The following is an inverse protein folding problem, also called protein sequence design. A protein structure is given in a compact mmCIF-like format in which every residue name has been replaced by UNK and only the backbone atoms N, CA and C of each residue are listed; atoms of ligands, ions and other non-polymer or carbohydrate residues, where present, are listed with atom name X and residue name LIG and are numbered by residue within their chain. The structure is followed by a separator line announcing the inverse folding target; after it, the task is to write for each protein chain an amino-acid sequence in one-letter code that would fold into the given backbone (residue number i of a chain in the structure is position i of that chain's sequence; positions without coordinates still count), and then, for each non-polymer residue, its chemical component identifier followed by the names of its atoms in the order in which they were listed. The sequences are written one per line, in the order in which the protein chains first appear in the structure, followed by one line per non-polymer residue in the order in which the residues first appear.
data_IF_986130518407
#
_entry.id   IF_986130518407
#
_cell.length_a   1.000
_cell.length_b   1.000
_cell.length_c   1.000
_cell.angle_alpha   90.00
_cell.angle_beta   90.00
_cell.angle_gamma   90.00
#
_symmetry.space_group_name_H-M   'P 1'
#
loop_
_entity.id
_entity.type
_entity.pdbx_description
1 polymer ?
#
# COMPACT_ATOMS: atom_id res chain seq x y z
N UNK A 1 37.63 -31.34 38.73
CA UNK A 1 35.53 -31.49 37.85
C UNK A 1 35.03 -29.89 38.35
N UNK A 2 34.81 -28.91 37.40
CA UNK A 2 33.44 -28.20 37.68
C UNK A 2 33.25 -27.24 36.03
N UNK A 3 32.69 -27.73 35.23
CA UNK A 3 32.60 -27.28 33.76
C UNK A 3 30.97 -26.73 33.83
N UNK A 4 31.02 -25.44 34.30
CA UNK A 4 29.61 -25.05 34.04
C UNK A 4 29.47 -24.37 32.21
N UNK A 5 28.53 -25.48 31.90
CA UNK A 5 28.06 -25.40 30.19
C UNK A 5 26.68 -24.17 30.71
N UNK A 6 26.78 -22.81 30.44
CA UNK A 6 25.70 -22.04 30.33
C UNK A 6 24.89 -22.16 28.86
N UNK A 7 23.73 -22.65 29.32
CA UNK A 7 23.33 -22.86 27.76
C UNK A 7 22.41 -21.44 27.66
N UNK A 8 22.96 -20.69 26.83
CA UNK A 8 21.97 -19.37 26.35
C UNK A 8 20.99 -19.63 25.65
N UNK A 9 19.72 -20.25 25.97
CA UNK A 9 18.64 -20.37 25.24
C UNK A 9 17.96 -18.90 25.12
N UNK A 10 18.52 -18.72 23.96
CA UNK A 10 17.86 -17.18 23.29
C UNK A 10 16.24 -17.54 23.12
N UNK A 11 15.72 -17.78 23.36
CA UNK A 11 14.49 -17.59 22.68
C UNK A 11 14.28 -16.47 22.09
N UNK A 12 14.17 -17.15 20.43
CA UNK A 12 13.50 -15.91 19.33
C UNK A 12 12.14 -16.76 19.09
N UNK A 13 11.37 -16.09 19.82
CA UNK A 13 9.81 -15.77 19.55
C UNK A 13 10.50 -14.91 18.43
N UNK A 14 10.07 -15.90 17.36
CA UNK A 14 10.10 -15.63 16.44
C UNK A 14 8.95 -14.07 16.04
N UNK A 15 9.21 -12.69 16.52
CA UNK A 15 8.50 -11.49 16.00
C UNK A 15 8.58 -11.07 14.66
N UNK A 16 7.58 -12.30 13.82
CA UNK A 16 7.68 -12.38 12.27
C UNK A 16 6.77 -10.80 12.72
N UNK A 17 7.21 -9.34 12.26
CA UNK A 17 6.84 -8.45 12.06
C UNK A 17 6.26 -8.76 11.08
N UNK A 18 4.72 -8.53 10.47
CA UNK A 18 4.30 -8.08 9.15
C UNK A 18 4.71 -7.14 8.88
N UNK A 19 4.97 -7.41 7.66
CA UNK A 19 5.90 -6.30 6.84
C UNK A 19 4.78 -5.12 6.49
N UNK A 20 4.29 -4.30 6.66
CA UNK A 20 3.62 -3.44 5.99
C UNK A 20 4.06 -2.70 4.90
N UNK A 21 3.19 -2.83 3.83
CA UNK A 21 3.73 -2.29 2.72
C UNK A 21 3.44 -1.15 2.51
N UNK A 22 4.08 -0.36 2.25
CA UNK A 22 4.57 1.75 1.83
C UNK A 22 4.13 1.58 0.11
N UNK A 23 2.75 1.84 -0.06
CA UNK A 23 2.63 2.02 -1.63
C UNK A 23 3.02 3.39 -2.27
N UNK A 24 4.11 4.35 -1.42
CA UNK A 24 5.17 4.96 -1.98
C UNK A 24 5.90 4.65 -2.85
N UNK A 25 6.19 2.94 -2.34
CA UNK A 25 7.61 2.45 -2.75
C UNK A 25 7.06 1.41 -4.28
N UNK A 26 5.98 1.68 -5.00
CA UNK A 26 5.52 0.80 -6.06
C UNK A 26 6.59 1.22 -7.19
N UNK A 27 7.13 -0.01 -7.85
CA UNK A 27 8.06 -0.30 -8.85
C UNK A 27 7.53 0.73 -9.69
N UNK A 28 8.29 1.35 -10.72
CA UNK A 28 9.06 2.53 -11.82
C UNK A 28 8.78 1.30 -12.80
N UNK A 29 8.03 1.62 -13.75
CA UNK A 29 8.14 0.33 -14.94
C UNK A 29 9.54 -0.07 -15.64
N UNK A 30 10.40 0.87 -15.68
CA UNK A 30 11.71 0.26 -15.64
C UNK A 30 12.33 -0.59 -15.11
N UNK A 31 11.39 -0.61 -13.73
CA UNK A 31 12.37 -1.74 -12.76
C UNK A 31 11.50 -2.98 -13.09
N UNK A 32 10.71 -3.39 -13.84
CA UNK A 32 9.48 -4.54 -13.90
C UNK A 32 10.43 -5.25 -15.55
N UNK A 33 11.45 -5.79 -15.09
CA UNK A 33 11.94 -6.74 -16.35
C UNK A 33 11.46 -7.90 -16.25
N UNK A 34 10.60 -8.49 -15.74
CA UNK A 34 9.43 -9.46 -16.24
C UNK A 34 8.33 -9.48 -16.57
N UNK A 35 7.93 -10.23 -17.56
CA UNK A 35 6.73 -9.63 -18.87
C UNK A 35 5.75 -9.72 -17.82
N UNK A 36 5.41 -10.91 -17.18
CA UNK A 36 4.32 -10.79 -16.55
C UNK A 36 3.91 -9.51 -15.25
N UNK A 37 4.79 -9.12 -14.90
CA UNK A 37 4.72 -8.07 -13.94
C UNK A 37 4.18 -6.93 -14.62
N UNK A 38 4.83 -6.69 -15.81
CA UNK A 38 4.40 -5.38 -16.65
C UNK A 38 2.87 -5.65 -17.05
N UNK A 39 2.39 -6.84 -16.91
CA UNK A 39 0.79 -7.11 -17.88
C UNK A 39 0.06 -7.12 -16.70
N UNK A 40 0.06 -6.72 -15.11
CA UNK A 40 -0.37 -6.80 -14.46
C UNK A 40 -1.82 -5.95 -14.52
N UNK A 41 -3.20 -6.35 -14.56
CA UNK A 41 -4.25 -5.67 -15.12
C UNK A 41 -4.71 -4.17 -13.90
N UNK A 42 -4.12 -3.83 -13.05
CA UNK A 42 -3.23 -2.84 -12.27
C UNK A 42 -2.44 -2.38 -12.51
N UNK A 43 -1.40 -2.69 -13.03
CA UNK A 43 -0.26 -1.61 -13.43
C UNK A 43 -0.35 -0.55 -14.46
N UNK A 44 0.35 0.79 -14.06
CA UNK A 44 0.19 1.86 -15.05
C UNK A 44 1.41 1.22 -16.32
N UNK A 45 1.94 -0.13 -16.52
CA UNK A 45 2.72 -0.38 -16.83
C UNK A 45 2.64 -0.80 -18.21
N UNK A 46 2.96 -1.33 -19.94
CA UNK A 46 2.51 -1.96 -20.82
C UNK A 46 4.00 -2.71 -21.18
N UNK A 47 3.61 -3.60 -22.02
CA UNK A 47 5.24 -4.25 -22.19
C UNK A 47 5.82 -3.73 -23.54
N UNK A 48 6.55 -3.29 -24.43
CA UNK A 48 7.24 -2.82 -25.22
C UNK A 48 7.82 -4.24 -25.84
N UNK A 49 6.96 -5.22 -26.90
CA UNK A 49 7.60 -5.78 -27.33
C UNK A 49 9.05 -5.88 -27.84
N UNK A 50 9.18 -4.31 -29.16
CA UNK A 50 10.18 -4.17 -29.77
C UNK A 50 11.10 -3.71 -29.30
N UNK A 51 11.23 -3.01 -27.59
CA UNK A 51 12.29 -3.21 -26.73
C UNK A 51 12.67 -3.67 -25.38
N UNK A 52 11.76 -5.02 -26.12
CA UNK A 52 11.58 -6.06 -24.87
C UNK A 52 11.94 -5.40 -23.19
N UNK A 53 11.03 -4.51 -23.13
CA UNK A 53 11.23 -3.52 -21.37
C UNK A 53 9.64 -3.17 -21.56
N UNK A 54 9.40 -2.69 -20.12
CA UNK A 54 7.99 -2.51 -19.58
C UNK A 54 8.21 -0.74 -19.78
N UNK A 55 7.02 -0.10 -20.05
CA UNK A 55 7.06 1.13 -20.08
C UNK A 55 5.75 1.89 -19.45
N UNK A 56 5.96 2.77 -19.13
CA UNK A 56 4.53 3.64 -18.53
C UNK A 56 3.47 3.46 -19.80
N UNK A 57 2.40 3.45 -19.71
CA UNK A 57 1.24 3.40 -20.37
C UNK A 57 0.80 5.41 -20.31
N UNK A 58 0.21 6.20 -21.05
CA UNK A 58 0.16 6.95 -21.65
C UNK A 58 -0.85 7.14 -20.55
N UNK A 59 -1.73 8.33 -19.65
CA UNK A 59 -2.83 8.83 -19.13
C UNK A 59 -3.87 8.67 -19.95
N UNK A 60 -3.47 8.83 -20.97
CA UNK A 60 -4.95 8.46 -22.11
C UNK A 60 -5.30 7.81 -22.48
N UNK A 61 -4.71 6.70 -21.88
CA UNK A 61 -5.24 5.32 -22.66
C UNK A 61 -5.71 4.78 -21.56
N UNK A 62 -5.99 5.17 -20.43
CA UNK A 62 -6.45 4.33 -19.32
C UNK A 62 -7.85 4.95 -18.68
N UNK A 63 -8.52 4.30 -19.72
CA UNK A 63 -10.08 4.31 -19.91
C UNK A 63 -10.85 4.18 -18.33
N UNK A 64 -10.06 3.47 -17.40
CA UNK A 64 -11.06 2.89 -16.00
C UNK A 64 -10.64 3.99 -15.19
N UNK A 65 -11.58 4.33 -14.12
CA UNK A 65 -11.59 5.42 -13.30
C UNK A 65 -10.77 4.90 -11.66
N UNK A 66 -10.83 3.91 -11.87
CA UNK A 66 -10.01 3.07 -10.55
C UNK A 66 -8.06 3.07 -11.16
N UNK A 67 -8.32 2.72 -12.39
CA UNK A 67 -6.85 2.30 -12.56
C UNK A 67 -6.21 3.76 -12.61
N UNK A 68 -6.96 4.85 -13.14
CA UNK A 68 -6.45 6.33 -13.06
C UNK A 68 -5.89 7.57 -11.41
N UNK A 69 -7.35 6.74 -10.58
CA UNK A 69 -6.99 6.83 -9.27
C UNK A 69 -5.70 6.90 -8.72
N UNK A 70 -6.14 4.84 -8.62
CA UNK A 70 -4.78 4.60 -8.19
C UNK A 70 -3.37 4.53 -8.90
N UNK A 71 -3.49 4.99 -10.28
CA UNK A 71 -1.80 5.46 -10.87
C UNK A 71 -1.17 6.15 -10.41
N UNK A 72 0.01 5.85 -10.05
CA UNK A 72 1.54 6.49 -9.38
C UNK A 72 0.96 8.15 -9.62
N UNK A 73 1.66 8.86 -9.37
CA UNK A 73 2.24 10.42 -9.40
C UNK A 73 2.51 11.14 -10.72
N UNK A 74 1.34 10.37 -11.79
CA UNK A 74 1.15 10.60 -13.00
C UNK A 74 0.37 11.13 -13.58
N UNK A 75 -1.30 10.50 -13.33
CA UNK A 75 -2.39 10.80 -13.99
C UNK A 75 -3.05 10.93 -12.82
N UNK A 76 -4.43 11.83 -13.40
CA UNK A 76 -5.16 12.16 -12.18
C UNK A 76 -6.35 11.96 -13.31
N UNK A 77 -7.72 11.53 -12.66
CA UNK A 77 -9.27 11.14 -12.86
C UNK A 77 -9.63 12.68 -12.59
N UNK A 78 -10.31 12.92 -14.00
CA UNK A 78 -11.22 13.92 -14.10
C UNK A 78 -12.34 14.43 -15.46
N UNK A 79 -13.18 14.53 -15.30
CA UNK A 79 -14.51 14.36 -16.17
C UNK A 79 -14.57 13.00 -17.19
N UNK A 80 -14.89 11.93 -16.29
CA UNK A 80 -14.40 10.78 -17.00
C UNK A 80 -12.99 10.25 -18.08
N UNK A 81 -11.90 10.97 -17.98
CA UNK A 81 -11.00 10.75 -18.65
C UNK A 81 -10.08 10.66 -17.49
N UNK A 82 -8.91 10.14 -17.88
CA UNK A 82 -7.42 10.19 -17.31
C UNK A 82 -6.37 10.99 -18.06
N UNK A 83 -5.93 11.87 -17.02
CA UNK A 83 -4.68 13.13 -17.87
C UNK A 83 -4.02 13.20 -16.74
N UNK A 84 -2.56 13.20 -17.69
CA UNK A 84 -1.21 13.75 -17.25
C UNK A 84 -1.11 14.91 -16.11
N UNK A 85 -0.30 14.67 -15.30
CA UNK A 85 0.30 15.80 -14.27
C UNK A 85 1.24 15.83 -13.82
N UNK A 86 1.81 17.53 -13.49
CA UNK A 86 3.36 17.16 -12.69
C UNK A 86 3.55 17.39 -11.45
N UNK A 87 2.23 17.56 -11.06
CA UNK A 87 2.08 18.03 -9.68
C UNK A 87 0.69 18.29 -9.11
N UNK A 88 0.48 18.41 -7.52
CA UNK A 88 -1.39 18.00 -7.33
C UNK A 88 -1.87 19.34 -7.36
N UNK A 89 -0.88 20.89 -7.20
CA UNK A 89 -1.46 21.62 -7.60
C UNK A 89 -2.28 21.95 -8.79
N UNK A 90 -1.83 21.15 -9.71
CA UNK A 90 -2.69 21.21 -11.00
C UNK A 90 -3.86 20.66 -11.20
N UNK A 91 -4.16 19.36 -9.98
CA UNK A 91 -5.79 18.83 -9.92
C UNK A 91 -6.76 19.52 -9.22
N UNK A 92 -7.63 20.14 -10.22
CA UNK A 92 -8.80 21.00 -9.06
C UNK A 92 -9.58 20.16 -8.36
N UNK A 93 -9.38 20.43 -7.55
CA UNK A 93 -10.49 19.97 -6.21
C UNK A 93 -10.74 20.59 -4.86
N UNK A 94 -11.35 21.02 -4.80
CA UNK A 94 -12.12 21.46 -3.21
C UNK A 94 -11.98 21.34 -2.22
N UNK A 95 -12.27 20.42 -1.86
CA UNK A 95 -11.85 19.28 -0.66
C UNK A 95 -11.12 18.17 -0.69
N UNK A 96 -11.00 17.37 0.44
CA UNK A 96 -10.33 16.25 -0.13
C UNK A 96 -10.89 15.35 -0.26
N UNK A 97 -12.26 14.66 -0.25
CA UNK A 97 -12.92 13.78 -1.36
C UNK A 97 -12.59 14.48 -2.22
N UNK A 98 -12.97 15.14 -2.93
CA UNK A 98 -12.68 15.62 -4.53
C UNK A 98 -11.48 15.20 -5.04
N UNK A 99 -10.29 15.50 -4.11
CA UNK A 99 -8.64 15.12 -4.31
C UNK A 99 -8.57 13.97 -4.64
N UNK A 100 -8.89 13.18 -3.39
CA UNK A 100 -8.34 11.81 -3.40
C UNK A 100 -9.15 10.74 -4.36
N UNK A 101 -10.19 11.04 -5.00
CA UNK A 101 -11.36 10.75 -6.32
C UNK A 101 -10.74 10.93 -7.61
N UNK A 102 -9.62 12.13 -7.93
CA UNK A 102 -8.98 12.74 -8.63
C UNK A 102 -7.55 11.78 -8.37
N UNK A 103 -6.66 11.41 -7.83
CA UNK A 103 -5.61 11.38 -7.51
C UNK A 103 -5.51 11.08 -5.64
N UNK A 104 -5.47 9.40 -5.25
CA UNK A 104 -4.62 9.24 -4.44
C UNK A 104 -3.64 9.54 -3.53
N UNK A 105 -2.80 9.74 -4.33
CA UNK A 105 -1.49 10.79 -3.67
C UNK A 105 -1.59 12.27 -3.77
N UNK A 106 -2.64 13.20 -3.91
CA UNK A 106 -3.10 14.37 -4.43
C UNK A 106 -3.77 14.48 -2.79
N UNK A 107 -3.63 14.10 -1.99
CA UNK A 107 -4.95 13.77 -0.96
C UNK A 107 -5.19 15.04 0.09
N UNK A 108 -4.92 16.12 -0.32
CA UNK A 108 -4.65 17.71 0.30
C UNK A 108 -5.73 18.29 -0.53
N UNK A 109 -6.46 19.74 0.09
CA UNK A 109 -6.80 20.74 -1.11
C UNK A 109 -6.62 21.48 -0.21
N UNK A 110 -6.43 23.21 -1.08
CA UNK A 110 -6.49 24.51 -0.52
C UNK A 110 -7.67 25.09 -0.79
N UNK A 111 -9.03 23.98 -1.37
CA UNK A 111 -10.41 24.86 -1.59
C UNK A 111 -10.04 24.72 -3.04
N UNK A 112 -9.03 25.36 -4.16
CA UNK A 112 -9.47 25.00 -5.33
C UNK A 112 -8.40 23.74 -6.11
N UNK A 113 -7.51 23.86 -5.29
CA UNK A 113 -6.83 22.63 -6.36
C UNK A 113 -6.12 21.62 -5.17
N UNK A 114 -5.72 20.49 -5.37
CA UNK A 114 -5.56 19.12 -4.92
C UNK A 114 -3.81 20.01 -4.64
N UNK A 115 -3.29 19.56 -3.34
CA UNK A 115 -2.13 19.51 -2.75
C UNK A 115 -1.27 18.05 -2.32
N UNK A 116 -0.38 17.48 -2.46
CA UNK A 116 0.44 16.67 -1.63
C UNK A 116 0.07 16.09 -0.18
N UNK A 117 0.38 14.94 0.00
CA UNK A 117 0.11 14.57 1.47
C UNK A 117 0.83 15.40 2.54
N UNK A 118 1.91 16.09 2.18
CA UNK A 118 2.82 17.06 3.52
C UNK A 118 1.72 18.15 3.34
N UNK A 119 0.65 18.61 3.08
CA UNK A 119 0.26 19.75 3.29
C UNK A 119 -1.57 19.17 4.26
N UNK A 120 -1.19 17.90 4.44
CA UNK A 120 -2.46 17.76 5.05
C UNK A 120 -2.21 18.09 6.96
N UNK A 121 -3.62 18.28 7.17
CA UNK A 121 -3.28 18.54 8.97
C UNK A 121 -3.46 17.55 9.40
N UNK A 122 -2.61 17.64 10.75
CA UNK A 122 -3.05 16.33 11.73
C UNK A 122 -4.46 16.56 12.34
N UNK A 123 -4.82 15.35 12.64
CA UNK A 123 -6.21 15.22 12.89
C UNK A 123 -6.40 16.56 14.39
N UNK A 124 -5.48 16.21 15.76
CA UNK A 124 -5.55 17.15 16.22
C UNK A 124 -5.57 19.04 16.41
N UNK A 125 -5.70 19.29 14.67
CA UNK A 125 -5.50 20.20 14.52
C UNK A 125 -6.79 20.51 13.86
N UNK A 126 -7.75 19.67 13.48
CA UNK A 126 -9.23 19.73 13.51
C UNK A 126 -10.45 20.02 14.29
N UNK A 127 -10.88 21.26 14.67
CA UNK A 127 -11.74 21.49 15.33
C UNK A 127 -13.58 21.26 15.37
N UNK A 128 -13.61 20.99 13.49
CA UNK A 128 -15.40 20.60 13.05
C UNK A 128 -14.96 19.17 13.53
N UNK A 129 -16.03 19.11 14.09
CA UNK A 129 -16.53 17.37 13.97
C UNK A 129 -16.68 16.76 12.31
N UNK A 130 -17.42 17.19 11.89
CA UNK A 130 -17.83 16.73 10.56
C UNK A 130 -16.57 16.54 9.80
N UNK A 131 -15.50 17.88 9.55
CA UNK A 131 -14.48 17.86 8.48
C UNK A 131 -14.01 17.04 9.48
N UNK A 132 -13.94 16.27 10.83
CA UNK A 132 -12.69 15.33 11.52
C UNK A 132 -13.55 13.97 11.33
N UNK A 133 -14.18 13.75 10.84
CA UNK A 133 -14.87 12.05 10.71
C UNK A 133 -14.92 12.24 9.30
N UNK A 134 -14.59 13.00 7.99
CA UNK A 134 -14.34 12.80 6.64
C UNK A 134 -12.88 12.91 6.50
N UNK A 135 -12.27 13.75 7.30
CA UNK A 135 -10.60 13.60 7.36
C UNK A 135 -9.90 12.49 7.13
N UNK A 136 -8.91 11.95 6.38
CA UNK A 136 -7.48 11.71 6.62
C UNK A 136 -6.35 12.19 6.62
N UNK A 137 -5.40 12.46 7.72
CA UNK A 137 -4.14 12.55 8.02
C UNK A 137 -3.09 12.02 7.49
N UNK A 138 -2.09 12.31 7.31
CA UNK A 138 -0.74 11.89 7.35
C UNK A 138 -0.45 10.70 8.15
N UNK A 139 -0.85 10.57 9.39
CA UNK A 139 -1.09 9.12 10.48
C UNK A 139 -2.25 8.20 10.07
N UNK A 140 -3.53 8.90 9.62
CA UNK A 140 -4.42 7.92 9.01
C UNK A 140 -5.63 8.46 9.01
N UNK A 141 -6.94 7.95 9.10
CA UNK A 141 -8.39 8.41 9.22
C UNK A 141 -8.60 9.33 10.97
N UNK A 142 -9.33 10.42 10.70
CA UNK A 142 -9.36 11.18 12.03
C UNK A 142 -10.80 10.80 12.18
N UNK A 143 -11.36 11.00 13.63
CA UNK A 143 -12.56 10.43 14.17
C UNK A 143 -12.74 11.06 15.38
N UNK A 144 -13.55 12.07 15.27
CA UNK A 144 -14.01 13.03 16.18
C UNK A 144 -14.57 11.82 17.37
N UNK A 145 -13.95 12.49 18.99
CA UNK A 145 -14.07 11.64 20.28
C UNK A 145 -13.91 12.73 21.46
N UNK A 146 -14.62 12.64 22.28
CA UNK A 146 -14.30 13.15 23.33
C UNK A 146 -14.33 14.69 23.35
N UNK A 147 -15.35 15.52 22.11
CA UNK A 147 -15.07 17.21 21.91
C UNK A 147 -13.55 17.20 21.36
N UNK A 148 -12.50 16.34 20.86
CA UNK A 148 -11.23 16.44 20.17
C UNK A 148 -11.31 15.41 19.13
N UNK A 149 -10.32 15.64 17.54
CA UNK A 149 -10.66 15.57 16.50
C UNK A 149 -8.88 14.73 16.85
N UNK A 150 -8.99 13.07 16.74
CA UNK A 150 -8.00 12.17 17.26
C UNK A 150 -7.40 11.21 16.01
N UNK A 151 -6.22 10.39 16.04
CA UNK A 151 -6.81 9.40 15.11
C UNK A 151 -7.37 8.26 15.28
N UNK A 152 -8.06 7.90 14.33
CA UNK A 152 -8.86 6.33 14.77
C UNK A 152 -7.77 5.28 15.18
N UNK A 153 -8.08 4.27 15.81
CA UNK A 153 -6.27 3.38 16.48
C UNK A 153 -6.90 2.01 15.64
N UNK A 154 -8.21 1.87 16.09
CA UNK A 154 -9.11 0.86 15.07
C UNK A 154 -10.35 0.86 14.80
N UNK A 155 -10.40 0.34 14.00
CA UNK A 155 -12.54 -0.32 13.59
C UNK A 155 -13.25 -0.11 14.46
N UNK A 156 -12.89 -1.08 15.26
CA UNK A 156 -13.99 -1.35 16.64
C UNK A 156 -14.24 0.37 17.33
N UNK A 157 -13.49 1.25 17.56
CA UNK A 157 -14.29 2.37 17.79
C UNK A 157 -14.80 3.14 16.97
N UNK A 158 -15.31 2.78 15.93
CA UNK A 158 -16.17 3.54 14.38
C UNK A 158 -17.43 2.57 14.86
N UNK A 159 -17.73 1.95 15.43
CA UNK A 159 -18.60 1.50 16.15
C UNK A 159 -19.22 1.90 17.35
N UNK A 160 -18.65 2.99 17.70
CA UNK A 160 -19.35 3.63 18.95
C UNK A 160 -20.12 5.03 18.83
N UNK A 161 -21.32 5.08 19.37
CA UNK A 161 -21.92 6.13 19.62
C UNK A 161 -22.84 7.26 18.47
N UNK A 162 -22.47 7.42 17.03
CA UNK A 162 -22.79 7.71 16.26
C UNK A 162 -23.29 7.38 15.06
N UNK A 163 -21.89 6.92 13.99
CA UNK A 163 -21.91 6.76 12.57
C UNK A 163 -22.08 5.12 12.24
N UNK A 164 -22.93 4.34 13.10
CA UNK A 164 -22.96 2.52 12.82
C UNK A 164 -22.94 2.24 11.56
N UNK A 165 -21.86 2.51 11.05
CA UNK A 165 -20.95 2.27 10.17
C UNK A 165 -19.87 1.94 9.84
N UNK A 166 -19.16 0.63 9.27
CA UNK A 166 -17.61 0.25 9.38
C UNK A 166 -17.19 1.27 7.99
N UNK A 167 -15.52 1.56 8.10
CA UNK A 167 -15.11 2.65 6.94
C UNK A 167 -14.90 1.06 5.96
N UNK A 168 -15.56 1.56 4.56
CA UNK A 168 -15.30 0.32 3.58
C UNK A 168 -13.47 0.22 3.41
N UNK A 169 -13.93 -0.82 2.68
CA UNK A 169 -12.13 -1.25 2.46
C UNK A 169 -11.30 -1.47 3.47
N UNK A 170 -11.58 -1.27 4.50
CA UNK A 170 -10.46 -1.07 5.56
C UNK A 170 -11.12 -1.90 7.27
N UNK A 171 -12.73 -2.02 7.19
CA UNK A 171 -13.13 -2.79 8.34
C UNK A 171 -13.96 -3.34 7.96
N UNK A 172 -14.44 -4.77 8.45
CA UNK A 172 -15.73 -5.37 8.17
C UNK A 172 -16.69 -5.05 9.56
N UNK A 173 -18.00 -5.14 9.38
CA UNK A 173 -18.87 -5.49 10.54
C UNK A 173 -18.83 -7.15 11.22
N UNK A 174 -18.62 -7.51 12.28
CA UNK A 174 -18.84 -8.76 12.78
C UNK A 174 -20.13 -8.59 13.60
N UNK A 175 -20.74 -9.65 12.84
CA UNK A 175 -22.23 -9.51 13.58
C UNK A 175 -22.39 -9.86 14.25
N UNK A 176 -21.71 -11.04 15.34
CA UNK A 176 -21.43 -11.95 16.33
C UNK A 176 -21.10 -11.16 17.34
N UNK A 177 -19.99 -10.04 17.50
CA UNK A 177 -19.28 -9.27 18.26
C UNK A 177 -20.20 -8.08 18.09
N UNK A 178 -20.89 -7.60 17.12
CA UNK A 178 -21.76 -6.46 16.61
C UNK A 178 -21.45 -4.86 17.05
N UNK A 179 -19.99 -5.26 16.31
CA UNK A 179 -18.81 -4.25 16.36
C UNK A 179 -18.08 -3.94 14.97
N UNK A 180 -17.30 -3.38 14.49
CA UNK A 180 -16.53 -3.37 13.32
C UNK A 180 -15.36 -3.66 13.91
N UNK A 181 -14.40 -4.54 13.11
CA UNK A 181 -13.39 -4.90 13.43
C UNK A 181 -12.36 -4.81 12.05
N UNK A 182 -10.88 -4.89 12.53
CA UNK A 182 -9.96 -4.45 11.18
C UNK A 182 -9.83 -5.60 10.08
N UNK A 183 -9.82 -4.92 9.14
CA UNK A 183 -9.48 -6.19 7.93
C UNK A 183 -8.18 -6.92 8.06
N UNK A 184 -8.16 -8.22 8.72
CA UNK A 184 -6.94 -9.22 8.60
C UNK A 184 -7.02 -9.65 7.21
N UNK A 185 -5.72 -10.55 7.11
CA UNK A 185 -5.87 -11.69 6.16
C UNK A 185 -6.83 -12.89 6.68
N UNK A 186 -6.99 -13.18 7.58
CA UNK A 186 -8.09 -13.91 8.20
C UNK A 186 -9.69 -13.96 7.95
N UNK A 187 -9.77 -12.69 7.48
CA UNK A 187 -11.06 -12.22 7.36
C UNK A 187 -11.31 -13.03 6.32
N UNK A 188 -10.44 -13.13 5.02
CA UNK A 188 -10.97 -14.03 4.21
C UNK A 188 -10.87 -15.28 4.00
N UNK A 189 -12.37 -16.16 3.64
CA UNK A 189 -12.51 -17.17 3.72
C UNK A 189 -12.18 -17.92 2.70
N UNK A 190 -12.05 -17.30 1.43
CA UNK A 190 -11.87 -17.39 0.22
C UNK A 190 -10.73 -17.70 -0.91
N UNK A 191 -10.13 -18.40 -1.25
CA UNK A 191 -8.67 -18.26 -1.86
C UNK A 191 -8.75 -16.77 -2.45
N UNK A 192 -10.18 -16.95 -3.81
CA UNK A 192 -10.18 -15.78 -4.75
C UNK A 192 -10.15 -13.77 -4.11
N UNK A 193 -10.09 -14.14 -2.53
CA UNK A 193 -10.19 -12.84 -1.60
C UNK A 193 -9.34 -12.34 -1.03
N UNK A 194 -8.12 -14.01 -0.79
CA UNK A 194 -7.23 -13.64 0.05
C UNK A 194 -5.29 -12.64 -1.05
N UNK A 195 -6.19 -11.77 -1.18
CA UNK A 195 -4.74 -10.87 -1.39
C UNK A 195 -3.93 -9.81 -0.47
N UNK A 196 -5.29 -9.06 0.49
CA UNK A 196 -4.50 -8.01 1.22
C UNK A 196 -5.19 -7.83 2.45
N UNK A 197 -4.64 -7.73 3.42
CA UNK A 197 -5.31 -7.26 4.70
C UNK A 197 -4.92 -5.42 4.76
N UNK A 198 -5.80 -5.00 5.37
CA UNK A 198 -5.50 -3.52 5.84
C UNK A 198 -5.84 -3.32 7.50
N UNK A 199 -4.89 -4.00 8.33
CA UNK A 199 -5.60 -4.40 10.13
C UNK A 199 -5.93 -2.90 10.71
N UNK A 200 -5.62 -1.37 10.10
CA UNK A 200 -5.70 -0.39 10.89
C UNK A 200 -5.63 0.88 9.50
N UNK A 201 -6.63 1.56 9.52
CA UNK A 201 -7.21 2.90 8.84
C UNK A 201 -6.10 3.76 8.76
N UNK A 202 -4.36 3.49 8.66
CA UNK A 202 -3.83 4.32 8.59
C UNK A 202 -3.58 5.36 7.52
N UNK A 203 -2.52 5.79 6.95
CA UNK A 203 -2.41 6.66 6.12
C UNK A 203 -2.44 5.88 4.97
N UNK A 204 -3.39 7.16 4.15
CA UNK A 204 -3.80 6.17 2.22
C UNK A 204 -2.73 6.27 2.17
N UNK A 205 -2.98 4.64 1.76
CA UNK A 205 -2.24 3.94 1.10
C UNK A 205 -1.40 3.12 2.08
N UNK A 206 -0.74 3.37 3.11
CA UNK A 206 1.01 2.90 3.48
C UNK A 206 0.31 1.45 4.74
N UNK A 207 -0.76 0.65 4.90
CA UNK A 207 -1.09 0.13 5.89
C UNK A 207 -1.79 -1.49 5.41
N UNK A 208 -1.31 -2.26 3.87
CA UNK A 208 -1.38 -3.00 3.33
C UNK A 208 -0.67 -4.14 4.35
N UNK A 209 -1.54 -5.56 4.82
CA UNK A 209 -0.62 -6.69 4.72
C UNK A 209 -0.77 -7.41 3.42
N UNK A 210 0.13 -7.97 2.95
CA UNK A 210 0.13 -9.19 2.12
C UNK A 210 -0.36 -9.97 2.72
N UNK A 211 -1.41 -10.98 1.98
CA UNK A 211 -2.07 -12.09 2.68
C UNK A 211 -1.50 -13.32 1.51
N UNK A 212 -1.54 -14.21 1.41
CA UNK A 212 -1.37 -15.61 0.64
C UNK A 212 -2.87 -16.34 1.41
N UNK A 213 -3.35 -17.83 0.83
CA UNK A 213 -3.95 -19.16 0.81
C UNK A 213 -2.75 -19.57 1.08
N UNK A 214 -3.18 -20.49 2.83
CA UNK A 214 -2.48 -21.71 2.87
C UNK A 214 -3.73 -22.55 2.46
N UNK A 215 -3.13 -23.58 1.51
CA UNK A 215 -3.69 -24.70 0.80
C UNK A 215 -4.12 -25.88 2.07
N UNK A 216 -3.15 -25.91 2.97
CA UNK A 216 -3.07 -27.29 4.19
C UNK A 216 -4.51 -26.96 5.15
N UNK A 217 -4.56 -25.38 4.75
CA UNK A 217 -6.00 -24.76 6.56
C UNK A 217 -6.67 -24.58 5.53
N UNK A 218 -6.93 -24.37 4.55
CA UNK A 218 -7.78 -23.83 3.80
C UNK A 218 -8.75 -22.79 4.64
N UNK A 219 -7.17 -21.82 4.85
CA UNK A 219 -7.13 -20.25 5.35
C UNK A 219 -6.35 -19.54 4.75
N UNK A 220 -6.91 -18.19 4.85
CA UNK A 220 -6.03 -16.58 4.02
C UNK A 220 -4.85 -16.54 5.39
N UNK A 221 -3.71 -16.03 5.30
CA UNK A 221 -2.76 -15.65 6.22
C UNK A 221 -2.10 -14.82 5.71
N UNK A 222 -1.32 -13.99 6.42
CA UNK A 222 -0.21 -13.08 6.29
C UNK A 222 1.17 -14.07 5.90
N UNK A 223 1.34 -13.06 4.62
CA UNK A 223 2.17 -13.64 3.66
C UNK A 223 3.49 -12.61 4.11
N UNK A 224 5.07 -13.15 3.19
CA UNK A 224 6.00 -12.29 3.54
C UNK A 224 6.26 -12.12 2.09
N UNK A 225 5.88 -10.59 1.46
CA UNK A 225 6.48 -11.06 0.36
C UNK A 225 7.51 -11.37 -0.94
N UNK A 226 8.81 -11.32 0.44
CA UNK A 226 9.90 -12.62 0.04
C UNK A 226 9.75 -13.73 -0.59
N UNK A 227 8.92 -14.67 -0.08
CA UNK A 227 8.53 -15.76 -0.57
C UNK A 227 7.51 -16.09 -1.58
N UNK A 228 6.76 -14.78 -2.11
CA UNK A 228 6.42 -15.24 -3.19
C UNK A 228 6.87 -15.40 -4.73
N UNK A 229 6.47 -16.11 -5.25
CA UNK A 229 6.39 -16.51 -7.00
C UNK A 229 6.77 -15.54 -7.88
N UNK A 230 6.99 -15.86 -9.39
CA UNK A 230 7.14 -15.11 -10.11
C UNK A 230 6.17 -14.58 -11.14
N UNK A 231 5.15 -15.26 -10.25
CA UNK A 231 3.59 -15.02 -11.18
C UNK A 231 2.78 -14.00 -9.94
N UNK A 232 3.14 -13.94 -8.58
CA UNK A 232 2.23 -13.15 -7.72
C UNK A 232 2.69 -11.98 -6.92
N UNK A 233 4.36 -12.24 -7.32
CA UNK A 233 5.43 -11.53 -6.33
C UNK A 233 4.62 -9.89 -6.52
N UNK A 234 4.57 -9.35 -7.87
CA UNK A 234 4.17 -7.71 -7.99
C UNK A 234 2.54 -7.56 -7.99
N UNK A 235 1.85 -8.56 -7.92
CA UNK A 235 0.13 -8.60 -7.83
C UNK A 235 -0.10 -8.54 -6.02
N UNK A 236 0.47 -9.18 -5.29
CA UNK A 236 0.49 -9.38 -4.03
C UNK A 236 0.90 -9.21 -3.16
N UNK A 237 1.99 -8.49 -3.58
CA UNK A 237 2.93 -7.00 -2.59
C UNK A 237 2.41 -5.73 -3.37
N UNK A 238 0.85 -5.23 -3.61
CA UNK A 238 0.48 -4.33 -4.00
C UNK A 238 1.52 -2.96 -4.84
N UNK A 239 2.08 -4.38 -5.63
CA UNK A 239 2.89 -3.21 -6.66
C UNK A 239 4.30 -3.12 -5.83
N UNK A 240 4.48 -3.00 -4.52
CA UNK A 240 5.60 -2.80 -4.03
C UNK A 240 6.79 -3.61 -4.21
N UNK A 241 7.12 -4.97 -4.63
CA UNK A 241 7.71 -5.82 -4.99
C UNK A 241 7.95 -6.28 -6.32
N UNK A 242 8.93 -6.52 -7.24
CA UNK A 242 9.17 -7.11 -8.49
C UNK A 242 9.80 -8.35 -8.24
N UNK A 243 9.17 -8.90 -9.30
CA UNK A 243 10.45 -10.39 -9.95
C UNK A 243 11.85 -9.90 -10.49
N UNK A 244 13.21 -10.50 -9.55
CA UNK A 244 14.31 -9.81 -10.19
C UNK A 244 14.89 -10.35 -11.08
N UNK A 245 14.36 -11.43 -12.19
CA UNK A 245 14.85 -12.07 -13.14
C UNK A 245 13.82 -11.81 -14.41
N UNK A 246 13.90 -11.99 -15.56
CA UNK A 246 13.23 -12.26 -16.92
C UNK A 246 12.63 -13.58 -16.92
N UNK A 247 13.45 -14.04 -15.75
CA UNK A 247 13.03 -15.54 -16.22
C UNK A 247 11.70 -16.36 -15.23
N UNK A 248 11.19 -17.10 -15.17
CA UNK A 248 10.47 -17.40 -13.90
C UNK A 248 10.90 -18.12 -12.69
N UNK A 249 11.85 -18.95 -13.56
CA UNK A 249 12.18 -19.81 -12.90
C UNK A 249 13.77 -19.61 -12.49
N UNK A 250 14.54 -17.83 -12.39
CA UNK A 250 15.08 -17.72 -11.96
C UNK A 250 14.72 -16.22 -10.96
N UNK A 251 15.90 -15.95 -9.99
CA UNK A 251 15.18 -14.97 -9.03
C UNK A 251 14.58 -14.90 -7.85
N UNK A 252 13.85 -13.87 -7.32
CA UNK A 252 13.34 -13.43 -6.42
C UNK A 252 12.17 -12.61 -6.38
N UNK A 253 11.19 -12.49 -4.95
CA UNK A 253 10.15 -11.35 -5.19
C UNK A 253 11.09 -10.27 -4.14
N UNK A 254 11.66 -8.68 -4.84
CA UNK A 254 12.53 -8.24 -4.15
C UNK A 254 12.01 -6.81 -4.12
N UNK A 255 11.90 -5.86 -3.45
CA UNK A 255 10.93 -4.76 -2.97
C UNK A 255 11.87 -3.71 -4.25
N UNK A 256 10.99 -2.64 -4.73
CA UNK A 256 10.92 -1.80 -5.67
C UNK A 256 12.09 -0.87 -4.89
N UNK A 257 12.06 -0.56 -3.96
CA UNK A 257 12.95 0.27 -3.28
C UNK A 257 14.36 -0.04 -2.58
N UNK A 258 14.79 -1.39 -3.46
CA UNK A 258 15.78 -1.92 -3.04
C UNK A 258 17.29 -1.55 -3.53
N UNK A 259 16.97 -0.84 -4.99
CA UNK A 259 17.85 0.14 -5.63
C UNK A 259 19.36 0.91 -5.08
N UNK A 260 18.73 1.01 -4.08
CA UNK A 260 19.97 1.72 -3.49
C UNK A 260 20.97 0.74 -2.10
N UNK A 261 20.56 -0.44 -2.03
CA UNK A 261 21.50 -0.86 -1.56
C UNK A 261 22.08 -1.62 -2.34
N UNK A 262 22.18 -2.12 -3.62
CA UNK A 262 22.90 -2.93 -4.36
C UNK A 262 23.99 -1.83 -5.10
N UNK A 263 23.86 -0.74 -4.99
CA UNK A 263 24.88 0.36 -5.04
C UNK A 263 25.94 0.37 -4.50
N UNK A 264 25.12 0.44 -3.03
CA UNK A 264 26.74 0.55 -1.70
C UNK A 264 27.48 -0.80 -1.88
N UNK A 265 26.84 -1.74 -2.00
CA UNK A 265 27.88 -3.43 -2.16
C UNK A 265 28.10 -3.67 -2.72
N UNK A 266 28.21 -2.92 -4.51
CA UNK A 266 28.95 -2.70 -5.18
C UNK A 266 30.04 -1.68 -5.18
N UNK A 267 30.04 -0.73 -4.49
CA UNK A 267 30.69 0.37 -4.14
C UNK A 267 31.74 -0.16 -2.93
N UNK A 268 31.44 -0.89 -1.75
CA UNK A 268 32.36 -1.29 -1.04
C UNK A 268 33.05 -2.65 -2.05
N UNK A 269 32.53 -3.13 -2.63
CA UNK A 269 33.60 -4.67 -3.32
C UNK A 269 34.44 -3.81 -3.76
N UNK A 270 34.46 -3.00 -4.93
CA UNK A 270 35.18 -2.52 -5.68
C UNK A 270 36.55 -1.58 -4.67
N UNK A 271 36.11 -1.21 -3.05
CA UNK A 271 37.01 -0.79 -2.06
C UNK A 271 38.04 -1.99 -2.35
N UNK A 272 37.10 -3.40 -1.53
CA UNK A 272 37.71 -4.53 -1.17
C UNK A 272 38.92 -4.52 -2.41
N UNK A 273 38.45 -4.46 -3.56
CA UNK A 273 39.48 -4.93 -4.37
C UNK A 273 40.69 -4.06 -4.56
N UNK A 274 40.65 -2.56 -4.21
CA UNK A 274 41.72 -2.00 -4.59
C UNK A 274 42.36 -1.72 -3.31
N UNK A 275 42.29 -2.18 -2.21
CA UNK A 275 43.36 -2.30 -0.89
C UNK A 275 43.74 -3.53 -1.48
#
# INVERSE_FOLDING_TARGET
MHSIQIILIISTASLIKSTTLELNNRCKCSELIYSSDCYNGFSDCSWNTHKNQCVDVACSDIEWSNHCIWSSNRCYWLNKQCHDFTSCEAIPGKDQSECIAANVYCPASNGINCLSMQYQQKCSDIKDPDTCNEYYSPQGKCMWKDQNCIILQSCNELWTNKTKSCLLNSCYFDAQAFMCKDMTCSYYTMESQCQFGAPTPGPYLNNLIPCEWNTQTGQCQEANPVDFNANNCYSNSAMTYHWSSSKSSKGGCVSCKSSILSIFIGLMMMIIMIM
#
